data_IF_446786825256
#
_entry.id   IF_446786825256
#
_cell.length_a   1.000
_cell.length_b   1.000
_cell.length_c   1.000
_cell.angle_alpha   90.00
_cell.angle_beta   90.00
_cell.angle_gamma   90.00
#
_symmetry.space_group_name_H-M   'P 1'
#
loop_
_entity.id
_entity.type
_entity.pdbx_description
1 polymer ?
#
# COMPACT_ATOMS: atom_id res chain seq x y z
N UNK A 1 23.34 -37.21 -26.04
CA UNK A 1 23.50 -35.95 -25.92
C UNK A 1 22.38 -35.70 -25.47
N UNK A 2 22.22 -35.36 -23.97
CA UNK A 2 20.96 -34.48 -23.55
C UNK A 2 21.80 -33.03 -23.10
N UNK A 3 21.21 -32.31 -24.05
CA UNK A 3 21.18 -30.77 -23.90
C UNK A 3 20.85 -30.55 -22.43
N UNK A 4 21.06 -30.47 -21.64
CA UNK A 4 20.76 -29.48 -20.02
C UNK A 4 20.36 -28.02 -20.65
N UNK A 5 19.34 -27.26 -20.96
CA UNK A 5 19.21 -26.30 -20.57
C UNK A 5 19.14 -25.54 -19.44
N UNK A 6 20.48 -25.08 -18.72
CA UNK A 6 20.27 -24.16 -17.27
C UNK A 6 19.72 -23.06 -18.13
N UNK A 7 18.63 -22.39 -16.90
CA UNK A 7 18.08 -21.35 -16.91
C UNK A 7 18.64 -20.30 -16.99
N UNK A 8 18.36 -19.37 -17.15
CA UNK A 8 19.41 -18.19 -17.17
C UNK A 8 19.27 -17.63 -15.83
N UNK A 9 20.01 -17.20 -15.17
CA UNK A 9 20.60 -17.07 -13.68
C UNK A 9 19.43 -15.76 -12.95
N UNK A 10 18.84 -15.18 -13.86
CA UNK A 10 17.36 -14.09 -13.91
C UNK A 10 16.17 -14.83 -13.48
N UNK A 11 15.90 -15.65 -14.15
CA UNK A 11 15.31 -16.61 -13.66
C UNK A 11 14.73 -17.48 -12.19
N UNK A 12 16.14 -17.61 -11.75
CA UNK A 12 16.29 -18.02 -10.02
C UNK A 12 15.56 -17.00 -9.36
N UNK A 13 16.20 -15.75 -9.86
CA UNK A 13 15.87 -14.62 -8.52
C UNK A 13 14.67 -14.36 -8.97
N UNK A 14 13.46 -13.95 -9.93
CA UNK A 14 12.44 -14.23 -10.08
C UNK A 14 11.37 -15.04 -8.96
N UNK A 15 11.82 -16.39 -9.02
CA UNK A 15 11.50 -17.34 -8.10
C UNK A 15 11.66 -17.11 -7.23
N UNK A 16 12.26 -16.60 -6.14
CA UNK A 16 12.48 -16.55 -4.93
C UNK A 16 12.35 -15.23 -4.50
N UNK A 17 11.80 -14.16 -5.66
CA UNK A 17 10.91 -12.89 -5.23
C UNK A 17 9.70 -12.88 -5.81
N UNK A 18 8.80 -14.33 -5.72
CA UNK A 18 7.14 -14.47 -6.41
C UNK A 18 6.88 -14.60 -4.94
N UNK A 19 7.35 -15.02 -3.95
CA UNK A 19 6.69 -15.43 -2.75
C UNK A 19 6.42 -13.86 -2.11
N UNK A 20 7.77 -12.61 -2.26
CA UNK A 20 7.52 -11.41 -1.93
C UNK A 20 7.00 -9.77 -3.24
N UNK A 21 6.69 -10.67 -4.16
CA UNK A 21 6.11 -9.56 -5.07
C UNK A 21 4.92 -8.61 -4.64
N UNK A 22 4.15 -8.80 -3.66
CA UNK A 22 2.86 -7.93 -2.76
C UNK A 22 4.03 -7.08 -1.71
N UNK A 23 5.20 -7.44 -1.22
CA UNK A 23 6.17 -6.48 -0.91
C UNK A 23 6.92 -5.80 -1.38
N UNK A 24 7.09 -6.15 -2.42
CA UNK A 24 8.52 -5.15 -3.51
C UNK A 24 7.66 -3.82 -3.87
N UNK A 25 6.29 -3.17 -3.67
CA UNK A 25 6.16 -1.73 -3.97
C UNK A 25 6.72 -0.98 -2.54
N UNK A 26 6.69 -1.10 -1.99
CA UNK A 26 7.06 -0.56 -0.61
C UNK A 26 8.55 -0.79 0.03
N UNK A 27 9.01 -2.09 0.40
CA UNK A 27 10.18 -2.69 1.04
C UNK A 27 11.25 -2.66 -0.32
N UNK A 28 11.27 -1.96 -1.14
CA UNK A 28 12.42 -1.58 -1.95
C UNK A 28 13.70 -0.78 -1.37
N UNK A 29 13.38 0.18 -0.21
CA UNK A 29 14.59 0.39 0.60
C UNK A 29 15.18 0.11 1.48
N UNK A 30 15.12 -1.24 1.89
CA UNK A 30 16.40 -2.11 3.07
C UNK A 30 16.53 -3.06 2.29
N UNK A 31 16.73 -3.98 0.96
CA UNK A 31 17.16 -4.85 1.16
C UNK A 31 18.20 -5.61 -0.14
N UNK A 32 18.76 -4.53 -0.57
CA UNK A 32 19.38 -4.05 -1.93
C UNK A 32 20.69 -4.39 -1.88
N UNK A 33 21.50 -5.03 -0.53
CA UNK A 33 22.78 -5.02 0.08
C UNK A 33 23.24 -6.51 0.37
N UNK A 34 22.60 -7.29 -0.26
CA UNK A 34 22.98 -8.68 -0.21
C UNK A 34 24.08 -8.90 -1.26
N UNK A 35 24.94 -8.23 -1.41
CA UNK A 35 26.13 -8.64 -2.68
C UNK A 35 26.79 -9.78 -2.77
N UNK A 36 26.05 -10.53 -3.72
CA UNK A 36 27.00 -11.54 -3.74
C UNK A 36 28.40 -11.32 -4.22
N UNK A 37 29.46 -11.31 -3.26
CA UNK A 37 30.87 -10.96 -3.51
C UNK A 37 31.43 -11.36 -5.44
N UNK A 38 31.48 -10.48 -5.80
CA UNK A 38 32.05 -10.72 -7.32
C UNK A 38 31.43 -9.79 -8.63
N UNK A 39 30.53 -9.26 -8.55
CA UNK A 39 29.69 -8.45 -9.45
C UNK A 39 29.84 -6.98 -8.94
N UNK A 40 30.52 -5.91 -9.93
CA UNK A 40 30.34 -4.49 -9.13
C UNK A 40 28.77 -3.83 -9.22
N UNK A 41 27.84 -3.34 -8.67
CA UNK A 41 26.63 -3.30 -8.24
C UNK A 41 26.14 -2.07 -9.79
N UNK A 42 25.17 -2.80 -10.38
CA UNK A 42 24.62 -2.17 -10.98
C UNK A 42 24.15 -0.63 -11.15
N UNK A 43 23.34 -0.69 -10.05
CA UNK A 43 22.57 0.58 -9.79
C UNK A 43 21.46 0.49 -10.17
N UNK A 44 20.65 -0.71 -10.49
CA UNK A 44 19.31 -1.03 -11.59
C UNK A 44 18.36 -1.57 -10.25
N UNK A 45 17.15 -1.21 -10.14
CA UNK A 45 16.39 -2.10 -9.04
C UNK A 45 16.15 -3.08 -9.60
N UNK A 46 15.92 -4.21 -9.02
CA UNK A 46 15.53 -5.62 -9.05
C UNK A 46 14.51 -6.10 -10.03
N UNK A 47 13.45 -5.57 -10.16
CA UNK A 47 12.38 -5.20 -11.62
C UNK A 47 12.64 -4.13 -11.83
N UNK A 48 13.09 -4.03 -13.23
CA UNK A 48 13.32 -2.27 -13.65
C UNK A 48 13.42 -2.61 -15.77
N UNK A 49 12.61 -1.69 -16.45
CA UNK A 49 12.27 -1.63 -17.74
C UNK A 49 13.80 -1.79 -18.25
N UNK A 50 14.68 -1.22 -17.38
CA UNK A 50 16.12 -1.37 -17.66
C UNK A 50 16.86 -2.23 -18.29
N UNK A 51 16.30 -3.39 -17.29
CA UNK A 51 17.26 -4.97 -16.87
C UNK A 51 16.67 -5.70 -19.02
N UNK A 52 15.44 -5.16 -19.76
CA UNK A 52 15.00 -5.26 -20.56
C UNK A 52 15.44 -4.41 -21.82
N UNK A 53 16.40 -3.42 -21.69
CA UNK A 53 17.27 -2.71 -22.54
C UNK A 53 18.27 -3.42 -23.25
N UNK A 54 18.63 -2.49 -24.21
CA UNK A 54 20.21 -2.20 -24.26
C UNK A 54 21.38 -1.45 -23.62
N UNK A 55 22.87 -2.12 -22.66
CA UNK A 55 23.71 -1.59 -22.08
C UNK A 55 23.32 0.26 -22.19
N UNK A 56 23.17 0.48 -23.31
CA UNK A 56 23.56 2.19 -23.44
C UNK A 56 22.16 2.75 -23.60
N UNK A 57 21.28 2.06 -23.20
CA UNK A 57 19.66 2.71 -23.00
C UNK A 57 19.31 2.48 -21.28
N UNK A 58 19.97 1.32 -20.73
CA UNK A 58 19.59 0.97 -19.15
C UNK A 58 20.76 1.71 -18.17
N UNK A 59 21.65 1.55 -18.42
CA UNK A 59 22.44 2.99 -17.66
C UNK A 59 23.06 3.71 -18.82
N UNK A 60 22.76 5.20 -19.35
CA UNK A 60 23.39 5.61 -20.34
C UNK A 60 24.65 6.64 -19.78
N UNK A 61 25.99 6.14 -20.45
CA UNK A 61 27.37 6.88 -19.66
C UNK A 61 27.53 6.42 -18.44
N UNK A 62 26.95 5.31 -18.15
CA UNK A 62 27.68 4.36 -17.32
C UNK A 62 27.03 5.30 -15.50
N UNK A 63 26.42 6.22 -15.85
CA UNK A 63 25.82 7.05 -14.55
C UNK A 63 25.60 6.49 -13.17
N UNK A 64 24.30 5.25 -13.35
CA UNK A 64 24.15 4.57 -12.34
C UNK A 64 24.97 3.81 -11.65
N UNK A 65 26.19 3.01 -12.39
CA UNK A 65 27.03 2.35 -11.71
C UNK A 65 27.49 3.25 -10.83
N UNK A 66 28.28 4.27 -11.29
CA UNK A 66 28.71 5.36 -10.89
C UNK A 66 28.95 5.70 -9.46
N UNK A 67 27.54 6.25 -9.54
CA UNK A 67 26.45 6.61 -8.25
C UNK A 67 26.49 5.40 -7.42
N UNK A 68 26.13 4.04 -7.72
CA UNK A 68 26.37 2.94 -6.93
C UNK A 68 27.44 2.52 -6.18
N UNK A 69 28.29 2.99 -6.89
CA UNK A 69 30.04 2.00 -6.57
C UNK A 69 30.41 3.37 -5.15
N UNK A 70 29.63 4.31 -5.68
CA UNK A 70 29.53 5.31 -3.85
C UNK A 70 28.81 5.49 -3.35
N UNK A 71 27.66 4.18 -3.03
CA UNK A 71 26.04 3.86 -1.86
C UNK A 71 25.11 4.74 -2.61
N UNK A 72 25.29 5.06 -3.55
CA UNK A 72 23.49 5.95 -4.39
C UNK A 72 23.19 5.26 -5.07
N UNK A 73 22.34 4.97 -4.99
CA UNK A 73 20.56 4.33 -6.00
C UNK A 73 19.73 5.06 -6.40
N UNK A 74 19.32 5.51 -7.36
CA UNK A 74 18.21 5.96 -7.25
C UNK A 74 17.02 5.31 -8.48
N UNK A 75 15.74 5.78 -8.41
CA UNK A 75 15.16 4.86 -9.32
C UNK A 75 13.53 5.94 -9.95
N UNK A 76 12.98 5.23 -10.73
CA UNK A 76 12.02 6.12 -10.83
C UNK A 76 10.46 4.79 -11.09
N UNK A 77 9.19 5.10 -10.68
CA UNK A 77 8.45 3.99 -11.09
C UNK A 77 7.18 5.30 -11.58
N UNK A 78 6.40 4.71 -12.60
CA UNK A 78 4.99 5.69 -13.26
C UNK A 78 4.51 4.62 -13.06
N UNK A 79 2.78 5.07 -12.23
CA UNK A 79 1.73 4.34 -13.07
C UNK A 79 0.63 5.41 -13.71
N UNK A 80 0.06 5.14 -14.69
CA UNK A 80 -0.92 5.55 -15.56
C UNK A 80 -2.48 4.36 -15.36
N UNK A 81 -3.56 5.21 -15.32
CA UNK A 81 -4.84 4.23 -15.04
C UNK A 81 -6.14 5.32 -15.22
N UNK A 82 -7.06 4.78 -16.09
CA UNK A 82 -8.12 4.67 -16.30
C UNK A 82 -8.81 3.26 -16.02
N UNK A 83 -10.16 4.04 -15.38
CA UNK A 83 -11.32 4.10 -14.39
C UNK A 83 -12.44 4.59 -15.34
N UNK A 84 -13.26 4.09 -15.83
CA UNK A 84 -15.22 4.26 -16.06
C UNK A 84 -16.17 3.55 -15.44
N UNK A 85 -17.12 4.30 -15.12
CA UNK A 85 -18.20 3.39 -14.34
C UNK A 85 -19.42 3.08 -15.26
N UNK A 86 -19.06 1.53 -15.61
CA UNK A 86 -19.73 0.93 -16.23
C UNK A 86 -21.26 0.84 -16.25
N UNK A 87 -21.73 0.94 -14.93
CA UNK A 87 -23.14 1.27 -14.55
C UNK A 87 -23.34 1.40 -13.21
N UNK A 88 -24.45 1.79 -12.56
CA UNK A 88 -24.34 2.96 -10.91
C UNK A 88 -23.76 3.81 -11.02
N UNK A 89 -23.21 4.14 -9.85
CA UNK A 89 -22.44 5.04 -9.44
C UNK A 89 -22.99 6.55 -9.57
N UNK A 90 -22.24 7.82 -9.12
CA UNK A 90 -22.58 8.84 -9.21
C UNK A 90 -22.83 9.46 -10.65
N UNK A 91 -21.86 9.01 -11.21
CA UNK A 91 -21.87 9.22 -12.65
C UNK A 91 -21.34 8.31 -13.30
N UNK A 92 -21.36 8.15 -14.80
CA UNK A 92 -21.08 7.50 -15.90
C UNK A 92 -19.61 7.84 -16.49
N UNK A 93 -19.22 8.06 -15.90
CA UNK A 93 -17.54 9.14 -16.47
C UNK A 93 -16.53 8.39 -16.65
N UNK A 94 -15.49 8.59 -17.17
CA UNK A 94 -14.29 8.00 -17.20
C UNK A 94 -13.38 8.68 -16.84
N UNK A 95 -12.15 8.60 -15.85
CA UNK A 95 -11.11 9.13 -15.72
C UNK A 95 -9.76 8.72 -15.41
N UNK A 96 -8.67 9.38 -16.21
CA UNK A 96 -7.26 8.93 -16.47
C UNK A 96 -6.69 9.53 -14.95
N UNK A 97 -5.96 9.08 -14.16
CA UNK A 97 -4.94 9.42 -12.76
C UNK A 97 -3.93 8.78 -13.49
N UNK A 98 -2.19 9.19 -12.78
CA UNK A 98 -1.54 9.07 -12.32
C UNK A 98 -0.14 9.57 -11.67
N UNK A 99 0.70 9.06 -11.49
CA UNK A 99 1.56 9.08 -10.03
C UNK A 99 3.15 8.73 -10.63
N UNK A 100 4.10 9.50 -10.59
CA UNK A 100 5.50 9.67 -11.40
C UNK A 100 6.13 9.66 -10.16
N UNK A 101 6.32 8.49 -9.29
CA UNK A 101 7.25 8.59 -8.29
C UNK A 101 8.89 7.98 -8.87
N UNK A 102 9.83 9.81 -8.01
CA UNK A 102 11.16 9.57 -7.90
C UNK A 102 12.02 9.31 -6.88
N UNK A 103 12.86 8.43 -6.64
CA UNK A 103 13.45 8.51 -5.14
C UNK A 103 14.68 7.89 -5.11
N UNK A 104 15.79 8.11 -4.38
CA UNK A 104 17.01 7.92 -4.01
C UNK A 104 17.05 7.34 -2.48
N UNK A 105 18.55 6.44 -2.95
CA UNK A 105 18.65 5.42 -1.19
C UNK A 105 20.23 6.42 -1.60
N UNK A 106 21.13 6.17 -0.29
CA UNK A 106 22.24 6.50 -0.05
C UNK A 106 22.69 5.69 0.96
N UNK A 107 23.55 5.18 0.85
CA UNK A 107 24.46 3.82 1.72
C UNK A 107 25.46 4.90 2.66
N UNK A 108 24.58 4.87 3.42
CA UNK A 108 26.21 5.71 4.11
C UNK A 108 27.22 5.12 4.95
N UNK A 109 27.33 3.84 5.14
CA UNK A 109 28.50 2.91 5.31
C UNK A 109 29.21 3.30 3.58
N UNK A 110 28.67 2.57 2.48
CA UNK A 110 29.79 2.76 1.40
C UNK A 110 30.25 4.60 1.64
N UNK A 111 29.37 5.32 1.97
CA UNK A 111 29.38 6.97 1.11
C UNK A 111 30.79 7.34 2.14
N UNK A 112 30.40 7.04 3.77
CA UNK A 112 30.89 7.99 4.93
C UNK A 112 31.50 6.88 6.01
N UNK A 113 31.13 5.74 5.88
CA UNK A 113 32.13 4.65 6.95
C UNK A 113 31.14 3.98 8.14
N UNK A 114 29.99 4.29 7.69
CA UNK A 114 28.61 4.69 9.11
C UNK A 114 27.72 3.58 8.49
N UNK A 115 28.32 1.92 8.93
CA UNK A 115 27.83 0.73 8.56
C UNK A 115 26.58 0.77 9.00
N UNK A 116 25.32 0.21 7.93
CA UNK A 116 24.29 -0.19 7.98
C UNK A 116 23.25 1.16 8.59
N UNK A 117 23.81 2.34 8.55
CA UNK A 117 22.71 3.63 7.96
C UNK A 117 22.57 4.02 6.64
N UNK A 118 21.40 4.11 6.34
CA UNK A 118 20.82 4.44 4.74
C UNK A 118 20.30 5.77 5.13
N UNK A 119 20.03 6.64 4.44
CA UNK A 119 19.12 7.73 3.56
C UNK A 119 18.40 7.40 3.08
N UNK A 120 17.46 7.85 2.67
CA UNK A 120 15.94 7.82 1.75
C UNK A 120 15.03 9.21 1.80
N UNK A 121 14.91 9.13 0.53
CA UNK A 121 14.28 10.41 -0.11
C UNK A 121 13.32 10.16 -0.94
N UNK A 122 12.35 9.67 -1.59
CA UNK A 122 11.10 9.95 -2.27
C UNK A 122 10.00 11.09 -2.80
N UNK A 123 9.97 11.26 -3.61
CA UNK A 123 8.37 12.23 -4.13
C UNK A 123 7.91 11.55 -4.95
N UNK A 124 6.45 12.42 -5.24
CA UNK A 124 5.42 11.91 -6.14
C UNK A 124 5.24 13.03 -7.06
N UNK A 125 5.27 13.19 -8.04
CA UNK A 125 4.02 14.01 -9.23
C UNK A 125 2.84 13.19 -9.73
N UNK A 126 1.79 13.85 -9.09
CA UNK A 126 0.25 13.44 -8.95
C UNK A 126 -0.64 14.21 -9.99
N UNK A 127 -1.17 13.19 -10.67
CA UNK A 127 -1.89 14.20 -11.90
C UNK A 127 -3.21 13.47 -12.32
N UNK A 128 -4.08 14.19 -12.74
CA UNK A 128 -5.24 13.28 -13.40
C UNK A 128 -7.06 13.70 -12.82
N UNK A 129 -7.60 13.05 -12.09
CA UNK A 129 -8.77 12.88 -11.68
C UNK A 129 -9.41 11.83 -10.88
N UNK A 130 -10.01 12.10 -9.71
CA UNK A 130 -10.72 11.04 -8.93
C UNK A 130 -12.19 10.20 -9.54
N UNK A 131 -11.76 9.10 -9.77
CA UNK A 131 -13.25 8.45 -10.41
C UNK A 131 -14.19 7.97 -9.29
N UNK A 132 -13.31 7.76 -7.66
CA UNK A 132 -13.73 7.64 -6.78
C UNK A 132 -14.58 8.81 -6.16
N UNK A 133 -14.37 9.55 -6.32
CA UNK A 133 -15.11 11.10 -5.86
C UNK A 133 -16.32 11.65 -6.54
N UNK A 134 -15.80 11.74 -7.93
CA UNK A 134 -17.13 11.84 -9.06
C UNK A 134 -17.31 11.34 -9.49
N UNK A 135 -17.65 9.92 -9.61
CA UNK A 135 -18.28 9.45 -10.12
C UNK A 135 -18.74 7.97 -9.44
N UNK A 136 -17.82 7.86 -8.42
CA UNK A 136 -18.29 6.50 -7.81
C UNK A 136 -19.24 6.62 -6.07
N UNK A 137 -18.32 7.75 -5.48
CA UNK A 137 -18.70 8.12 -4.18
C UNK A 137 -18.34 7.25 -3.06
N UNK A 138 -17.41 6.12 -3.52
CA UNK A 138 -17.22 5.21 -2.25
C UNK A 138 -16.32 5.62 -1.20
N UNK A 139 -16.31 5.09 -0.27
CA UNK A 139 -15.48 4.88 1.31
C UNK A 139 -14.19 4.25 0.87
N UNK A 140 -14.23 2.71 -0.28
CA UNK A 140 -13.26 2.57 -0.45
C UNK A 140 -12.29 3.05 -1.71
N UNK A 141 -11.58 3.96 -2.10
CA UNK A 141 -10.90 4.37 -2.91
C UNK A 141 -10.60 3.39 -4.32
N UNK A 142 -11.02 3.97 -5.64
CA UNK A 142 -11.36 2.81 -6.58
C UNK A 142 -9.54 2.77 -7.31
N UNK A 143 -8.83 3.78 -6.80
CA UNK A 143 -7.36 2.98 -6.74
C UNK A 143 -6.34 3.57 -5.33
N UNK A 144 -5.37 2.97 -5.16
CA UNK A 144 -4.85 3.46 -4.16
C UNK A 144 -3.59 4.54 -4.84
N UNK A 145 -3.60 4.94 -5.76
CA UNK A 145 -2.94 6.30 -6.61
C UNK A 145 -3.83 7.26 -6.41
N UNK A 146 -4.84 7.45 -6.42
CA UNK A 146 -5.88 8.53 -6.50
C UNK A 146 -5.60 9.59 -5.21
N UNK A 147 -5.14 10.84 -5.75
CA UNK A 147 -5.18 11.79 -4.82
C UNK A 147 -4.95 13.14 -5.85
N UNK A 148 -5.10 14.42 -4.73
CA UNK A 148 -4.87 15.65 -5.05
C UNK A 148 -3.69 15.89 -5.85
N UNK A 149 -4.35 16.10 -7.15
CA UNK A 149 -2.89 16.70 -8.59
C UNK A 149 -2.02 17.54 -7.52
N UNK A 150 -0.65 17.14 -7.67
CA UNK A 150 0.45 17.64 -6.62
C UNK A 150 1.28 17.61 -7.27
N UNK A 151 2.69 17.86 -7.18
CA UNK A 151 4.00 17.72 -6.80
C UNK A 151 4.58 17.65 -5.65
N UNK A 152 5.42 16.92 -4.90
CA UNK A 152 5.03 16.74 -3.01
C UNK A 152 6.41 15.62 -2.95
N UNK A 153 7.14 15.82 -1.65
CA UNK A 153 7.64 15.07 -0.88
C UNK A 153 7.17 14.40 -0.22
N UNK A 154 7.08 12.86 -0.61
CA UNK A 154 6.60 11.91 0.30
C UNK A 154 7.39 11.37 1.86
N UNK A 155 8.09 10.36 1.64
CA UNK A 155 9.15 9.98 2.84
C UNK A 155 10.15 10.87 2.34
N UNK A 156 10.57 10.91 3.55
CA UNK A 156 12.22 11.14 3.97
C UNK A 156 12.92 10.76 5.22
N UNK A 157 14.01 9.92 5.38
CA UNK A 157 14.22 9.05 6.70
C UNK A 157 15.46 8.70 6.59
N UNK A 158 16.10 8.58 7.45
CA UNK A 158 17.18 7.89 8.16
C UNK A 158 16.88 6.70 8.66
N UNK A 159 17.20 4.96 8.22
CA UNK A 159 17.31 4.21 8.81
C UNK A 159 18.64 3.40 9.05
N UNK A 160 18.59 2.79 10.77
CA UNK A 160 19.81 2.32 10.71
C UNK A 160 19.52 0.97 11.39
N UNK A 161 20.29 -0.01 10.56
CA UNK A 161 20.07 -1.86 10.77
C UNK A 161 21.35 -2.22 11.52
N UNK A 162 20.89 -2.46 13.03
CA UNK A 162 22.05 -3.12 14.23
C UNK A 162 21.78 -4.50 14.66
N UNK A 163 22.68 -5.15 15.36
CA UNK A 163 23.10 -6.73 15.43
C UNK A 163 22.57 -7.40 14.16
N UNK A 164 23.49 -7.41 12.81
CA UNK A 164 23.17 -7.79 12.01
C UNK A 164 21.58 -7.80 11.10
N UNK A 165 21.28 -6.84 11.26
CA UNK A 165 19.86 -6.76 10.80
C UNK A 165 19.02 -7.00 11.16
N UNK A 166 19.00 -7.75 11.95
CA UNK A 166 17.94 -7.58 13.13
C UNK A 166 17.09 -6.72 13.82
N UNK A 167 17.67 -5.42 14.39
CA UNK A 167 17.34 -4.53 15.00
C UNK A 167 17.04 -3.43 13.60
N UNK A 168 16.12 -2.97 13.22
CA UNK A 168 16.46 -1.54 12.47
C UNK A 168 15.65 -0.45 13.13
N UNK A 169 15.84 0.64 13.31
CA UNK A 169 15.39 2.12 13.30
C UNK A 169 14.91 2.90 12.49
N UNK A 170 13.73 3.37 11.93
CA UNK A 170 14.00 4.37 10.92
C UNK A 170 13.28 5.53 11.61
N UNK A 171 13.78 6.94 11.30
CA UNK A 171 13.28 8.28 11.81
C UNK A 171 13.06 8.67 10.74
N UNK A 172 12.22 9.95 10.82
CA UNK A 172 11.70 11.01 9.78
C UNK A 172 10.45 11.28 9.68
N UNK A 173 10.17 11.91 7.77
CA UNK A 173 8.92 11.61 7.66
C UNK A 173 8.25 10.11 6.71
N UNK A 174 7.54 9.22 7.78
CA UNK A 174 7.26 8.38 7.29
C UNK A 174 5.60 8.20 7.31
N UNK A 175 5.65 7.16 6.66
CA UNK A 175 3.90 6.24 5.88
C UNK A 175 3.59 5.07 7.11
N UNK A 176 2.68 5.18 7.50
CA UNK A 176 2.43 3.99 8.01
C UNK A 176 1.33 2.61 7.37
N UNK A 177 1.26 3.07 5.79
CA UNK A 177 0.75 1.80 4.89
C UNK A 177 1.63 1.46 4.44
N UNK A 178 2.78 1.74 4.10
CA UNK A 178 4.21 1.08 3.62
C UNK A 178 4.58 0.06 4.56
N UNK A 179 4.59 0.12 6.04
CA UNK A 179 5.05 -1.28 6.68
C UNK A 179 3.54 -1.85 7.83
N UNK A 180 2.75 -1.03 8.02
CA UNK A 180 1.54 -1.94 9.04
C UNK A 180 0.42 -2.19 7.99
N UNK A 181 0.08 -2.97 8.88
CA UNK A 181 -1.23 -3.86 8.25
C UNK A 181 -1.64 -4.31 6.52
N UNK A 182 -0.08 -4.51 6.29
CA UNK A 182 -0.13 -4.96 5.02
C UNK A 182 -0.37 -6.86 4.65
N UNK A 183 -0.94 -7.33 4.22
CA UNK A 183 -1.31 -8.53 3.72
C UNK A 183 -0.47 -9.05 2.56
N UNK A 184 -0.13 -9.82 2.27
CA UNK A 184 0.75 -9.75 0.99
C UNK A 184 -0.27 -10.18 0.04
N UNK A 185 -1.32 -10.55 -0.16
CA UNK A 185 -2.10 -11.13 -1.18
C UNK A 185 -3.33 -9.99 -1.19
N UNK A 186 -3.30 -9.36 -0.82
CA UNK A 186 -4.04 -7.67 -1.09
C UNK A 186 -3.10 -6.94 -1.92
N UNK A 187 -1.77 -7.08 -2.10
CA UNK A 187 -1.31 -6.55 -3.37
C UNK A 187 -1.90 -6.94 -4.60
N UNK A 188 -1.95 -8.01 -4.69
CA UNK A 188 -2.47 -8.46 -5.94
C UNK A 188 -4.11 -6.83 -6.82
N UNK A 189 -4.27 -6.36 -5.97
CA UNK A 189 -5.54 -5.45 -6.29
C UNK A 189 -5.15 -4.13 -6.02
N UNK A 190 -6.07 -3.16 -7.17
CA UNK A 190 -5.78 -1.97 -7.25
C UNK A 190 -6.35 -1.06 -6.31
N UNK A 191 -7.99 -1.74 -6.00
CA UNK A 191 -8.72 -0.88 -4.81
C UNK A 191 -7.70 -0.08 -3.73
N UNK A 192 -7.73 1.04 -3.16
CA UNK A 192 -6.82 1.66 -2.20
C UNK A 192 -6.97 0.96 -0.69
N UNK A 193 -8.33 0.54 -0.25
CA UNK A 193 -8.50 -0.83 0.28
C UNK A 193 -7.62 -1.62 0.48
N UNK A 194 -7.23 -1.87 -0.36
CA UNK A 194 -6.36 -3.40 -0.07
C UNK A 194 -4.91 -3.05 0.67
N UNK A 195 -4.42 -1.29 0.02
CA UNK A 195 -3.29 -1.15 1.03
C UNK A 195 -3.46 -0.36 2.25
N UNK A 196 -4.26 0.60 2.04
CA UNK A 196 -4.60 1.09 3.76
C UNK A 196 -6.26 1.07 3.71
N UNK A 197 -6.39 0.26 4.56
CA UNK A 197 -8.23 -0.24 4.97
C UNK A 197 -8.88 0.95 5.20
N UNK A 198 -10.07 1.14 4.68
CA UNK A 198 -11.24 2.26 4.73
C UNK A 198 -11.27 2.98 6.35
N UNK A 199 -10.89 1.79 6.94
CA UNK A 199 -11.36 2.04 9.08
C UNK A 199 -10.48 2.89 8.76
N UNK A 200 -9.16 2.32 8.67
CA UNK A 200 -7.78 3.36 9.28
C UNK A 200 -8.03 4.72 8.46
N UNK A 201 -8.76 4.43 7.25
CA UNK A 201 -8.23 6.01 6.43
C UNK A 201 -9.32 6.99 6.69
N UNK A 202 -10.80 6.20 7.37
CA UNK A 202 -12.05 6.72 7.93
C UNK A 202 -11.75 7.58 9.48
N UNK A 203 -11.15 6.72 10.31
CA UNK A 203 -10.95 7.32 11.57
C UNK A 203 -9.77 7.86 12.13
N UNK A 204 -8.92 8.03 11.28
CA UNK A 204 -7.49 8.53 12.14
C UNK A 204 -7.71 9.85 11.13
N UNK A 205 -7.12 11.17 12.01
CA UNK A 205 -7.57 12.09 11.51
C UNK A 205 -7.23 12.92 10.23
N UNK A 206 -7.34 13.13 9.45
CA UNK A 206 -7.13 13.47 7.80
C UNK A 206 -6.82 12.11 7.32
N UNK A 207 -7.07 11.21 7.34
CA UNK A 207 -7.00 9.71 7.05
C UNK A 207 -5.67 8.83 7.85
N UNK A 208 -4.94 9.26 8.40
CA UNK A 208 -4.05 8.97 9.10
C UNK A 208 -2.64 8.93 8.02
N UNK A 209 -1.38 8.54 8.94
CA UNK A 209 -0.06 8.49 8.06
C UNK A 209 0.20 7.73 6.74
N UNK A 210 -0.54 7.87 6.09
CA UNK A 210 -0.82 6.89 4.48
C UNK A 210 -0.68 8.04 3.08
N UNK A 211 -0.33 7.01 2.34
CA UNK A 211 -0.27 7.69 0.80
C UNK A 211 -1.57 8.76 0.74
N UNK A 212 -1.42 9.85 0.33
CA UNK A 212 -0.40 10.89 -0.14
C UNK A 212 0.36 11.84 0.85
N UNK A 213 -0.11 11.34 2.43
CA UNK A 213 0.46 12.48 3.45
C UNK A 213 1.01 12.00 4.73
N UNK A 214 2.39 11.17 4.96
CA UNK A 214 2.93 10.63 5.37
C UNK A 214 3.23 12.18 6.67
N UNK A 215 3.50 11.46 7.93
CA UNK A 215 4.21 12.68 9.09
C UNK A 215 5.39 11.93 9.50
N UNK A 216 6.03 13.11 10.31
CA UNK A 216 7.10 12.78 11.12
C UNK A 216 6.90 11.40 12.44
N UNK A 217 7.80 10.65 12.39
CA UNK A 217 7.38 9.38 12.84
C UNK A 217 8.80 8.81 13.49
N UNK A 218 8.94 7.82 14.63
CA UNK A 218 9.64 7.11 14.81
C UNK A 218 9.48 5.37 14.42
N UNK A 219 10.14 4.72 14.07
CA UNK A 219 9.86 3.08 13.58
C UNK A 219 10.62 2.23 14.24
N UNK A 220 10.73 1.26 15.33
CA UNK A 220 11.52 0.33 15.09
C UNK A 220 10.94 -1.15 15.46
N UNK A 221 11.69 -2.14 14.42
CA UNK A 221 11.12 -3.28 14.30
C UNK A 221 12.68 -4.26 14.61
N UNK A 222 12.32 -5.68 15.33
CA UNK A 222 12.82 -6.53 15.75
C UNK A 222 12.65 -7.74 14.99
N UNK A 223 13.10 -8.50 14.51
CA UNK A 223 13.55 -9.72 13.54
C UNK A 223 14.83 -10.84 13.98
N UNK A 224 14.52 -11.28 15.18
CA UNK A 224 15.71 -12.16 15.56
C UNK A 224 15.79 -13.49 15.00
N UNK A 225 14.36 -13.74 13.98
CA UNK A 225 14.96 -14.70 12.77
C UNK A 225 14.01 -14.76 11.72
N UNK A 226 13.85 -15.33 11.10
CA UNK A 226 13.09 -15.41 10.05
C UNK A 226 11.83 -15.65 9.98
N UNK A 227 11.09 -16.08 11.16
CA UNK A 227 9.83 -16.99 11.51
C UNK A 227 9.02 -15.96 12.26
N UNK A 228 9.49 -14.87 13.49
CA UNK A 228 9.40 -13.80 14.01
C UNK A 228 9.71 -12.83 13.80
N UNK A 229 9.08 -11.53 14.00
CA UNK A 229 8.79 -10.26 13.78
C UNK A 229 8.54 -9.45 14.73
N UNK A 230 8.62 -8.72 15.32
CA UNK A 230 7.57 -7.41 16.21
C UNK A 230 7.90 -6.02 15.40
N UNK A 231 7.13 -4.95 15.27
CA UNK A 231 7.49 -3.91 14.73
C UNK A 231 6.51 -2.80 15.64
N UNK A 232 7.10 -1.60 15.97
CA UNK A 232 6.32 -0.58 16.67
C UNK A 232 6.94 0.75 16.16
N UNK A 233 5.67 1.74 16.22
CA UNK A 233 5.95 2.89 15.29
C UNK A 233 5.19 4.10 16.54
N UNK A 234 5.75 5.28 16.35
CA UNK A 234 5.28 6.59 16.65
C UNK A 234 5.12 7.38 15.87
N UNK A 235 3.87 7.81 15.46
CA UNK A 235 3.77 8.98 14.67
C UNK A 235 3.37 10.36 15.43
N UNK A 236 3.49 11.45 14.15
CA UNK A 236 2.39 12.48 14.63
C UNK A 236 1.20 12.46 14.57
N UNK A 237 0.05 12.75 15.60
CA UNK A 237 -1.37 11.85 15.35
C UNK A 237 -1.96 12.59 14.09
N UNK A 238 -1.94 13.76 14.12
CA UNK A 238 -2.28 14.27 12.70
C UNK A 238 -1.53 14.98 11.52
N UNK A 239 -1.49 14.43 9.94
CA UNK A 239 -0.75 14.37 9.05
C UNK A 239 -0.84 15.73 8.76
N UNK A 240 -1.48 16.69 8.98
CA UNK A 240 -1.49 18.25 8.77
C UNK A 240 -1.60 18.79 9.77
N UNK A 241 -0.90 20.15 10.04
CA UNK A 241 -0.88 21.17 11.37
C UNK A 241 -2.00 22.30 11.32
N UNK A 242 -2.61 22.46 9.81
CA UNK A 242 -3.82 23.29 10.23
C UNK A 242 -4.35 22.92 8.93
N UNK A 243 -5.52 22.59 9.09
CA UNK A 243 -6.39 22.12 8.00
C UNK A 243 -7.86 22.80 8.76
N UNK A 244 -8.63 23.79 7.57
CA UNK A 244 -9.64 24.32 7.94
C UNK A 244 -10.78 23.37 7.73
N UNK A 245 -11.63 22.62 8.84
CA UNK A 245 -12.74 21.81 8.71
C UNK A 245 -13.25 21.67 7.42
N UNK A 246 -13.39 21.19 7.15
CA UNK A 246 -13.96 20.90 5.51
C UNK A 246 -13.18 20.80 4.13
N UNK A 247 -11.95 21.43 4.22
CA UNK A 247 -10.79 20.95 3.75
C UNK A 247 -10.23 20.32 3.02
N UNK A 248 -9.54 19.83 2.24
CA UNK A 248 -9.11 18.24 1.84
C UNK A 248 -7.81 18.78 2.11
N UNK A 249 -7.17 17.92 3.39
CA UNK A 249 -6.20 17.73 3.54
C UNK A 249 -4.86 17.54 2.78
N UNK A 250 -4.65 16.90 1.78
CA UNK A 250 -3.83 17.15 0.71
C UNK A 250 -3.45 18.73 0.24
N UNK A 251 -4.27 19.54 0.37
CA UNK A 251 -4.23 21.31 -0.23
C UNK A 251 -4.05 21.55 0.65
N UNK A 252 -4.31 21.15 2.27
CA UNK A 252 -3.22 21.76 3.30
C UNK A 252 -1.81 21.74 3.51
N UNK A 253 -1.16 20.62 2.74
CA UNK A 253 0.18 21.16 2.90
C UNK A 253 0.62 20.04 1.48
N UNK A 254 0.58 20.64 0.56
CA UNK A 254 0.50 20.59 -0.95
C UNK A 254 1.51 19.49 -1.57
N UNK A 255 2.77 20.30 -0.84
CA UNK A 255 3.85 19.56 -0.98
C UNK A 255 5.33 18.82 -0.13
N UNK A 256 4.31 18.29 0.93
CA UNK A 256 4.51 17.45 1.64
C UNK A 256 5.58 18.11 2.35
N UNK A 257 6.12 19.42 2.73
CA UNK A 257 7.35 20.21 3.60
C UNK A 257 6.75 20.70 5.09
N UNK A 258 5.78 20.63 4.97
CA UNK A 258 5.28 20.56 6.42
C UNK A 258 4.82 19.49 7.58
N UNK A 259 5.90 19.63 8.41
CA UNK A 259 6.39 18.47 9.30
C UNK A 259 5.63 18.63 10.28
N UNK A 260 4.50 18.36 10.71
CA UNK A 260 3.37 18.32 12.22
C UNK A 260 4.11 17.84 13.13
N UNK A 261 3.83 18.68 13.85
CA UNK A 261 4.15 18.12 15.53
C UNK A 261 3.56 19.11 16.62
N UNK A 262 2.82 17.52 17.06
CA UNK A 262 2.23 18.41 18.57
C UNK A 262 0.51 17.95 18.55
N UNK A 263 0.27 17.30 17.52
CA UNK A 263 -1.03 16.96 17.59
C UNK A 263 -1.22 15.56 18.04
N UNK A 264 -1.13 15.49 19.38
CA UNK A 264 -1.14 14.06 20.33
C UNK A 264 -0.56 13.23 19.10
N UNK A 265 -0.45 11.99 19.36
CA UNK A 265 0.22 10.78 19.41
C UNK A 265 -0.33 9.14 18.24
N UNK A 266 -0.05 9.08 17.43
CA UNK A 266 -0.32 7.65 16.76
C UNK A 266 0.79 6.51 17.06
N UNK A 267 0.59 5.56 17.85
CA UNK A 267 1.16 4.73 18.17
C UNK A 267 0.39 3.41 17.61
N UNK A 268 1.29 2.50 16.70
CA UNK A 268 0.77 0.95 16.14
C UNK A 268 1.87 0.70 16.35
N UNK A 269 1.67 -0.78 16.81
CA UNK A 269 2.15 -2.53 17.35
C UNK A 269 2.03 -3.42 16.35
N UNK A 270 2.68 -4.08 15.74
CA UNK A 270 2.47 -5.15 14.99
C UNK A 270 3.32 -6.71 15.17
N UNK A 271 3.02 -7.90 15.51
CA UNK A 271 4.10 -8.98 15.71
C UNK A 271 3.12 -9.81 14.44
N UNK A 272 4.45 -10.48 13.64
CA UNK A 272 4.37 -11.70 12.69
C UNK A 272 4.93 -12.78 13.58
N UNK A 273 4.03 -13.79 13.00
CA UNK A 273 5.08 -15.40 12.92
C UNK A 273 4.29 -15.81 11.34
N UNK A 274 5.86 -16.47 10.83
CA UNK A 274 5.92 -17.03 9.51
C UNK A 274 6.02 -18.48 9.83
N UNK A 275 4.99 -19.16 9.05
CA UNK A 275 5.14 -20.83 9.41
C UNK A 275 5.29 -21.64 8.09
N UNK A 276 5.83 -22.85 8.09
CA UNK A 276 5.81 -23.79 6.80
C UNK A 276 6.92 -23.22 5.94
N UNK A 277 8.10 -22.48 6.47
CA UNK A 277 8.85 -21.72 5.34
C UNK A 277 9.89 -23.05 4.51
N UNK A 278 9.76 -24.38 4.94
CA UNK A 278 10.98 -24.78 4.32
C UNK A 278 10.68 -24.96 2.94
N UNK A 279 11.40 -25.96 2.25
CA UNK A 279 11.49 -26.18 0.71
C UNK A 279 10.16 -27.13 0.94
N UNK A 280 9.15 -27.27 0.11
CA UNK A 280 8.26 -27.70 -0.33
C UNK A 280 6.96 -27.76 0.56
N UNK A 281 7.19 -26.92 1.24
CA UNK A 281 6.11 -26.81 2.12
C UNK A 281 5.53 -25.48 1.98
N UNK A 282 4.35 -25.24 2.28
CA UNK A 282 3.13 -23.89 1.69
C UNK A 282 3.22 -23.30 2.68
N UNK A 283 4.25 -22.11 2.62
CA UNK A 283 4.50 -21.38 3.59
C UNK A 283 3.04 -20.35 3.54
N UNK A 284 3.28 -19.92 5.02
CA UNK A 284 1.86 -19.48 5.66
C UNK A 284 2.45 -17.76 6.49
N UNK A 285 1.49 -16.85 7.03
CA UNK A 285 1.93 -15.85 7.68
C UNK A 285 0.63 -15.30 8.69
N UNK A 286 0.63 -14.82 9.74
CA UNK A 286 -0.14 -14.29 10.99
C UNK A 286 0.26 -12.97 11.26
N UNK A 287 -0.31 -12.08 11.22
CA UNK A 287 -0.01 -10.97 11.98
C UNK A 287 -1.29 -10.71 12.92
N UNK A 288 -0.90 -9.86 13.91
CA UNK A 288 -1.63 -9.16 15.19
C UNK A 288 -1.10 -7.89 15.06
N UNK A 289 -2.00 -6.85 14.95
CA UNK A 289 -1.40 -5.49 15.67
C UNK A 289 -2.21 -4.78 16.17
N UNK A 290 -2.36 -3.65 16.23
CA UNK A 290 -3.01 -2.17 16.87
C UNK A 290 -2.80 -1.20 17.05
N UNK A 291 -3.58 -0.24 16.91
CA UNK A 291 -3.04 1.47 17.00
C UNK A 291 -3.85 2.15 18.44
N UNK A 292 -3.37 3.03 18.68
CA UNK A 292 -3.77 3.98 19.60
C UNK A 292 -3.37 5.19 19.41
N UNK A 293 -4.69 5.81 19.54
CA UNK A 293 -4.16 7.67 18.65
C UNK A 293 -4.80 8.45 20.22
N UNK A 294 -4.08 9.34 20.48
CA UNK A 294 -4.02 9.74 21.90
C UNK A 294 -4.63 11.12 22.24
N UNK A 295 -5.58 11.40 20.73
CA UNK A 295 -5.79 12.61 20.90
C UNK A 295 -7.07 12.60 21.30
N UNK A 296 -8.50 13.74 21.14
CA UNK A 296 -9.79 13.55 21.50
C UNK A 296 -10.70 13.48 20.45
N UNK A 297 -11.62 12.72 20.54
CA UNK A 297 -12.59 12.15 18.94
C UNK A 297 -14.02 12.23 19.44
N UNK A 298 -14.65 13.40 18.86
CA UNK A 298 -15.62 13.42 19.30
C UNK A 298 -16.81 12.23 18.40
N UNK A 299 -18.26 12.13 19.54
CA UNK A 299 -19.27 11.04 19.11
C UNK A 299 -19.73 11.19 17.95
N UNK A 300 -19.67 10.73 16.99
CA UNK A 300 -20.73 11.19 15.43
C UNK A 300 -22.13 11.45 15.69
N UNK A 301 -22.42 10.54 16.84
CA UNK A 301 -24.17 10.22 16.65
C UNK A 301 -24.77 11.13 17.99
N UNK A 302 -23.91 12.03 19.05
CA UNK A 302 -24.22 13.05 20.13
C UNK A 302 -22.88 13.75 19.89
N UNK A 303 -22.71 14.72 19.43
CA UNK A 303 -22.23 15.57 19.73
C UNK A 303 -21.58 16.79 20.65
N UNK A 304 -21.00 16.77 21.23
CA UNK A 304 -20.08 17.51 22.45
C UNK A 304 -20.42 16.28 23.67
N UNK A 305 -20.43 15.08 23.25
CA UNK A 305 -19.57 14.45 24.09
C UNK A 305 -18.04 13.67 23.27
N UNK A 306 -17.33 13.87 24.38
CA UNK A 306 -15.46 13.52 23.67
C UNK A 306 -15.09 12.65 24.37
N UNK A 307 -14.34 11.49 23.38
CA UNK A 307 -13.97 10.64 24.31
C UNK A 307 -12.54 10.51 23.91
N UNK A 308 -11.64 10.28 25.20
CA UNK A 308 -9.80 10.23 25.14
C UNK A 308 -9.74 9.14 24.06
N UNK A 309 -9.05 9.81 24.02
CA UNK A 309 -7.95 8.39 22.51
C UNK A 309 -9.22 7.86 21.61
N UNK A 310 -8.55 7.08 20.63
CA UNK A 310 -9.17 6.67 19.39
C UNK A 310 -7.91 4.73 19.24
N UNK A 311 -8.54 3.87 19.49
CA UNK A 311 -8.19 2.63 18.62
C UNK A 311 -8.91 1.79 18.44
N UNK A 312 -7.67 1.22 17.78
CA UNK A 312 -8.54 -0.45 17.15
C UNK A 312 -7.17 -1.58 17.16
N UNK A 313 -7.82 -3.02 16.90
CA UNK A 313 -6.83 -4.28 16.88
C UNK A 313 -6.81 -4.79 15.28
N UNK A 314 -6.47 -5.72 15.02
CA UNK A 314 -5.88 -6.30 13.49
C UNK A 314 -5.40 -7.73 13.74
N UNK A 315 -6.00 -8.21 12.97
CA UNK A 315 -5.60 -9.86 12.33
C UNK A 315 -5.15 -10.08 11.33
N UNK A 316 -4.02 -10.23 10.57
CA UNK A 316 -4.08 -10.51 9.18
C UNK A 316 -3.67 -12.03 8.87
N UNK A 317 -4.00 -12.58 7.78
CA UNK A 317 -3.54 -14.27 7.45
C UNK A 317 -3.17 -14.55 6.02
N UNK A 318 -2.28 -14.92 5.86
CA UNK A 318 -1.31 -15.10 4.37
C UNK A 318 -1.34 -16.46 3.94
N UNK A 319 -1.74 -17.07 3.31
CA UNK A 319 -1.44 -18.58 3.46
C UNK A 319 -1.62 -19.06 1.91
N UNK A 320 0.08 -19.78 1.37
CA UNK A 320 0.01 -20.37 0.06
C UNK A 320 -0.73 -22.19 0.41
N UNK A 321 -2.00 -22.30 -0.21
CA UNK A 321 -2.52 -23.29 -0.42
C UNK A 321 -2.29 -24.24 -1.66
N UNK A 322 -1.65 -24.35 -2.63
CA UNK A 322 -1.11 -24.73 -3.48
C UNK A 322 0.18 -24.70 -4.33
N UNK A 323 1.01 -25.10 -4.77
CA UNK A 323 2.19 -24.96 -5.31
C UNK A 323 1.60 -25.49 -6.58
N UNK A 324 1.56 -24.94 -7.96
CA UNK A 324 1.39 -25.04 -9.31
C UNK A 324 2.34 -25.94 -9.80
N UNK A 325 2.61 -26.61 -10.75
CA UNK A 325 3.26 -27.17 -11.98
C UNK A 325 4.51 -25.98 -12.86
N UNK A 326 5.59 -25.95 -11.83
CA UNK A 326 6.67 -24.80 -12.94
C UNK A 326 7.26 -24.18 -11.90
N UNK A 327 8.67 -23.51 -11.69
CA UNK A 327 9.13 -23.03 -10.45
C UNK A 327 8.35 -21.08 -10.38
N UNK A 328 7.77 -21.69 -8.69
CA UNK A 328 7.47 -20.25 -8.40
C UNK A 328 5.70 -20.20 -8.35
N UNK A 329 5.06 -21.09 -9.21
CA UNK A 329 3.35 -20.67 -9.50
C UNK A 329 2.73 -21.64 -8.24
N UNK A 330 2.12 -20.59 -7.75
CA UNK A 330 1.34 -21.00 -6.46
C UNK A 330 -0.39 -20.20 -6.42
N UNK A 331 -1.11 -20.61 -5.78
CA UNK A 331 -2.49 -20.24 -5.13
C UNK A 331 -2.20 -20.20 -4.07
N UNK A 332 -2.75 -18.86 -3.61
CA UNK A 332 -2.39 -18.16 -1.84
C UNK A 332 -4.22 -17.61 -1.97
N UNK A 333 -4.16 -17.71 -0.53
CA UNK A 333 -5.47 -17.34 0.28
C UNK A 333 -5.19 -16.14 1.13
N UNK A 334 -6.01 -15.16 1.79
CA UNK A 334 -5.73 -14.29 2.12
C UNK A 334 -6.62 -13.71 2.81
N UNK A 335 -6.59 -13.15 4.46
CA UNK A 335 -7.73 -11.95 4.94
C UNK A 335 -7.33 -11.44 5.92
N UNK A 336 -8.20 -10.36 6.22
CA UNK A 336 -7.21 -9.04 7.17
C UNK A 336 -8.91 -8.57 8.10
N UNK A 337 -8.78 -8.51 9.08
CA UNK A 337 -10.15 -8.01 9.75
C UNK A 337 -9.57 -7.33 10.36
N UNK A 338 -10.31 -6.09 11.03
CA UNK A 338 -10.19 -4.76 11.67
C UNK A 338 -11.08 -4.23 12.56
N UNK A 339 -10.81 -4.15 14.02
CA UNK A 339 -12.12 -3.61 14.36
C UNK A 339 -12.21 -2.27 15.26
N UNK A 340 -12.81 -1.32 15.51
CA UNK A 340 -12.24 -0.41 16.34
C UNK A 340 -13.78 0.24 17.06
N UNK A 341 -14.20 1.30 18.59
CA UNK A 341 -15.36 1.44 18.97
C UNK A 341 -16.26 2.17 18.12
N UNK A 342 -16.92 1.88 18.38
CA UNK A 342 -17.96 2.53 17.30
C UNK A 342 -18.65 3.81 18.01
N UNK A 343 -18.27 3.90 19.13
CA UNK A 343 -18.96 5.41 20.24
C UNK A 343 -18.44 7.13 19.94
N UNK A 344 -17.30 6.57 19.05
CA UNK A 344 -16.19 7.79 18.42
C UNK A 344 -15.63 7.60 16.79
N UNK A 345 -15.81 6.52 15.75
CA UNK A 345 -15.68 6.20 15.03
C UNK A 345 -16.71 6.32 13.66
N UNK A 346 -16.40 6.62 12.65
CA UNK A 346 -17.29 6.42 11.55
C UNK A 346 -17.69 4.85 10.99
N UNK A 347 -16.22 4.19 11.05
CA UNK A 347 -16.36 3.02 10.80
C UNK A 347 -16.17 2.14 12.05
N UNK A 348 -16.57 1.11 12.54
CA UNK A 348 -16.10 0.18 13.60
C UNK A 348 -16.03 -1.45 13.31
N UNK A 349 -15.80 -1.64 11.98
CA UNK A 349 -16.17 -2.97 11.52
C UNK A 349 -15.38 -2.74 10.14
N UNK A 350 -14.67 -3.53 10.09
CA UNK A 350 -13.64 -3.84 8.15
C UNK A 350 -13.71 -5.56 8.40
N UNK A 351 -13.53 -6.42 6.93
CA UNK A 351 -12.97 -7.56 6.78
C UNK A 351 -12.75 -7.32 5.25
N UNK A 352 -11.86 -7.66 4.88
CA UNK A 352 -11.34 -8.72 3.42
C UNK A 352 -10.67 -10.04 3.38
N UNK A 353 -10.64 -10.56 2.40
CA UNK A 353 -9.98 -11.47 2.11
C UNK A 353 -10.39 -12.06 0.64
N UNK A 354 -9.63 -12.98 -0.10
CA UNK A 354 -9.26 -13.59 -1.52
C UNK A 354 -8.65 -14.44 -1.74
N UNK A 355 -8.22 -14.61 -3.10
CA UNK A 355 -7.93 -15.58 -3.77
C UNK A 355 -6.65 -15.25 -4.55
N UNK A 356 -5.44 -15.69 -4.36
CA UNK A 356 -4.64 -15.08 -5.53
C UNK A 356 -3.84 -16.13 -6.31
N UNK A 357 -3.52 -16.32 -7.95
CA UNK A 357 -3.04 -17.41 -8.51
C UNK A 357 -1.46 -16.41 -8.82
N UNK A 358 -0.44 -16.59 -8.55
CA UNK A 358 0.90 -16.52 -9.45
C UNK A 358 1.22 -17.47 -10.46
N UNK A 359 1.08 -17.04 -11.05
CA UNK A 359 1.84 -18.02 -12.97
C UNK A 359 0.31 -18.77 -13.50
N UNK A 360 -0.96 -18.09 -13.43
CA UNK A 360 -2.18 -18.45 -13.63
C UNK A 360 -2.15 -19.71 -15.07
N UNK A 361 -1.48 -19.24 -16.07
CA UNK A 361 -0.57 -19.85 -17.20
C UNK A 361 0.28 -20.36 -17.36
N UNK A 362 0.93 -21.83 -17.71
CA UNK A 362 2.23 -22.24 -17.71
C UNK A 362 2.94 -21.23 -18.51
N UNK A 363 2.66 -20.66 -20.06
CA UNK A 363 3.69 -19.81 -20.45
C UNK A 363 3.09 -18.39 -19.90
N UNK A 364 3.00 -18.17 -18.98
CA UNK A 364 2.85 -16.92 -18.01
C UNK A 364 3.26 -16.66 -16.79
N UNK A 365 4.08 -17.36 -16.35
CA UNK A 365 4.33 -17.84 -15.25
C UNK A 365 4.55 -16.61 -13.65
N UNK A 366 4.61 -15.64 -14.09
CA UNK A 366 5.16 -14.32 -13.16
C UNK A 366 3.57 -13.81 -12.75
N UNK A 367 2.91 -13.91 -14.51
CA UNK A 367 1.60 -13.20 -14.12
C UNK A 367 0.71 -13.45 -12.54
N UNK A 368 0.12 -12.44 -12.32
CA UNK A 368 -0.80 -12.37 -11.05
C UNK A 368 -2.33 -12.17 -11.00
N UNK A 369 -3.55 -13.14 -10.84
CA UNK A 369 -4.76 -13.06 -10.81
C UNK A 369 -4.79 -13.17 -9.21
N UNK A 370 -6.27 -12.46 -9.50
CA UNK A 370 -6.88 -12.39 -7.80
C UNK A 370 -8.24 -12.19 -8.45
N UNK A 371 -8.98 -12.54 -7.26
CA UNK A 371 -10.35 -12.17 -6.84
C UNK A 371 -10.25 -11.73 -5.23
N UNK A 372 -10.87 -11.18 -4.85
CA UNK A 372 -11.05 -10.32 -3.45
C UNK A 372 -12.42 -9.64 -3.29
N UNK A 373 -12.80 -9.86 -1.59
CA UNK A 373 -13.86 -9.25 -1.47
C UNK A 373 -13.12 -8.33 0.17
N UNK A 374 -14.03 -7.11 -0.02
CA UNK A 374 -14.00 -5.97 1.41
C UNK A 374 -15.49 -5.57 1.63
N UNK A 375 -15.37 -5.88 2.96
CA UNK A 375 -16.32 -4.91 3.63
C UNK A 375 -16.61 -3.92 4.71
N UNK A 376 -17.30 -3.06 4.48
CA UNK A 376 -16.38 -1.57 5.65
C UNK A 376 -17.89 -1.83 6.59
N UNK A 377 -18.19 -1.23 7.59
CA UNK A 377 -19.22 -1.51 8.25
C UNK A 377 -19.66 0.14 8.92
N UNK A 378 -20.65 0.37 8.49
CA UNK A 378 -20.61 2.25 9.58
C UNK A 378 -20.70 1.80 10.34
N UNK A 379 -20.77 2.78 11.66
CA UNK A 379 -20.84 2.23 13.12
C UNK A 379 -22.24 2.95 13.54
N UNK A 380 -22.83 2.80 14.83
CA UNK A 380 -24.08 2.58 15.50
C UNK A 380 -24.29 4.14 15.68
N UNK A 381 -22.85 4.88 15.96
CA UNK A 381 -22.94 6.03 16.24
C UNK A 381 -22.97 7.12 15.10
N UNK A 382 -22.67 6.95 13.78
CA UNK A 382 -22.54 7.40 12.59
C UNK A 382 -24.04 7.16 12.16
N UNK A 383 -24.41 5.65 12.15
CA UNK A 383 -26.02 5.41 11.33
C UNK A 383 -26.53 6.80 12.51
N UNK A 384 -26.60 7.17 13.83
CA UNK A 384 -27.60 7.72 14.63
C UNK A 384 -27.56 9.20 14.63
N UNK A 385 -25.96 9.58 14.35
CA UNK A 385 -25.94 10.82 13.05
C UNK A 385 -26.35 11.02 12.14
N UNK A 386 -26.86 10.37 11.00
CA UNK A 386 -27.64 10.42 9.74
C UNK A 386 -28.91 10.65 10.57
N UNK A 387 -29.39 9.90 11.41
CA UNK A 387 -30.89 9.96 11.72
C UNK A 387 -31.18 10.84 12.25
N UNK A 388 -30.40 11.70 13.31
CA UNK A 388 -30.56 13.21 14.21
C UNK A 388 -30.28 13.80 12.94
N UNK A 389 -29.69 14.28 11.80
CA UNK A 389 -29.53 15.22 10.72
C UNK A 389 -30.52 14.83 9.62
N UNK A 390 -31.43 13.92 10.06
CA UNK A 390 -32.55 13.78 9.47
C UNK A 390 -32.43 12.97 7.94
N UNK A 391 -31.37 12.57 7.69
CA UNK A 391 -31.06 11.96 6.12
C UNK A 391 -32.03 10.92 5.74
N UNK A 392 -32.34 11.59 4.47
CA UNK A 392 -34.04 10.47 3.83
C UNK A 392 -33.14 8.97 4.30
N UNK A 393 -32.10 9.16 4.02
CA UNK A 393 -31.08 7.63 3.90
C UNK A 393 -30.13 7.32 5.12
N UNK A 394 -30.16 6.25 5.89
CA UNK A 394 -29.49 6.19 6.63
C UNK A 394 -28.29 5.29 6.32
N UNK A 395 -26.90 5.72 6.33
CA UNK A 395 -25.76 4.69 5.86
C UNK A 395 -25.72 3.38 6.52
N UNK A 396 -25.04 2.63 5.88
CA UNK A 396 -25.53 1.25 7.00
C UNK A 396 -23.46 0.30 6.34
N UNK A 397 -23.53 0.13 5.48
CA UNK A 397 -22.48 -0.77 5.01
C UNK A 397 -22.00 -0.57 3.35
N UNK A 398 -20.75 -0.41 3.22
CA UNK A 398 -19.70 -0.49 2.02
C UNK A 398 -19.13 -2.34 1.53
N UNK A 399 -19.42 -2.52 0.19
CA UNK A 399 -18.64 -3.77 0.35
C UNK A 399 -18.08 -3.56 -1.55
N UNK A 400 -16.96 -4.49 -1.81
CA UNK A 400 -16.50 -4.20 -2.88
C UNK A 400 -15.95 -5.84 -2.89
N UNK A 401 -16.04 -6.01 -4.63
CA UNK A 401 -15.44 -7.50 -4.90
C UNK A 401 -14.92 -6.74 -6.32
N UNK A 402 -13.47 -7.12 -6.53
CA UNK A 402 -12.75 -6.86 -7.25
C UNK A 402 -12.44 -8.37 -7.99
N UNK A 403 -11.72 -7.94 -9.07
CA UNK A 403 -10.95 -8.99 -9.97
C UNK A 403 -9.92 -8.35 -10.66
N UNK A 404 -8.79 -8.83 -10.61
CA UNK A 404 -7.49 -8.27 -11.25
C UNK A 404 -6.58 -8.80 -11.91
N UNK A 405 -6.08 -8.74 -12.82
CA UNK A 405 -5.10 -9.78 -13.56
C UNK A 405 -3.82 -8.61 -13.95
N UNK A 406 -2.75 -9.29 -13.20
CA UNK A 406 -1.06 -8.28 -13.80
C UNK A 406 -0.66 -9.31 -14.47
N UNK A 407 -0.58 -8.47 -16.01
CA UNK A 407 0.25 -9.29 -17.16
C UNK A 407 1.75 -8.52 -16.95
N UNK A 408 2.82 -9.19 -16.23
CA UNK A 408 4.18 -8.68 -16.48
C UNK A 408 4.32 -9.15 -18.42
N UNK A 409 4.62 -8.18 -18.42
CA UNK A 409 4.88 -7.65 -20.25
C UNK A 409 6.26 -8.03 -20.39
N UNK A 410 7.02 -6.99 -19.55
CA UNK A 410 9.11 -7.85 -19.49
C UNK A 410 8.69 -6.90 -18.22
N UNK A 411 10.28 -7.70 -17.46
CA UNK A 411 10.60 -6.63 -16.16
C UNK A 411 10.45 -5.63 -16.30
N UNK A 412 9.90 -4.81 -15.11
CA UNK A 412 9.60 -3.26 -15.01
C UNK A 412 8.50 -3.02 -15.65
N UNK A 413 7.71 -3.65 -16.50
CA UNK A 413 6.30 -3.45 -17.22
C UNK A 413 5.38 -4.57 -17.48
N UNK A 414 4.13 -3.57 -16.63
CA UNK A 414 3.31 -4.34 -16.23
C UNK A 414 1.79 -3.91 -17.00
N UNK A 415 0.76 -4.37 -17.24
CA UNK A 415 -0.63 -4.02 -17.44
C UNK A 415 -1.54 -4.90 -16.48
N UNK A 416 -1.94 -4.19 -15.96
CA UNK A 416 -3.01 -4.54 -15.29
C UNK A 416 -4.63 -4.04 -15.65
N UNK A 417 -5.48 -4.83 -16.42
CA UNK A 417 -6.68 -5.07 -16.30
C UNK A 417 -7.75 -5.40 -15.21
N UNK A 418 -8.65 -4.64 -15.02
CA UNK A 418 -9.46 -4.39 -13.03
C UNK A 418 -10.72 -4.69 -13.64
N UNK A 419 -11.51 -4.95 -12.74
CA UNK A 419 -12.69 -4.95 -12.59
C UNK A 419 -13.42 -5.00 -11.23
N UNK A 420 -13.92 -3.61 -10.40
CA UNK A 420 -14.53 -3.72 -9.28
C UNK A 420 -15.85 -3.55 -9.41
N UNK A 421 -17.06 -4.49 -8.35
CA UNK A 421 -18.23 -4.26 -8.03
C UNK A 421 -18.40 -3.51 -6.89
N UNK A 422 -18.96 -2.20 -6.45
CA UNK A 422 -19.49 -2.21 -5.21
C UNK A 422 -21.09 -2.02 -4.44
N UNK A 423 -21.08 -2.77 -3.64
CA UNK A 423 -22.35 -2.62 -3.31
C UNK A 423 -22.84 -1.36 -1.86
N UNK A 424 -23.93 -0.64 -2.42
CA UNK A 424 -24.04 0.62 -1.53
C UNK A 424 -22.57 1.66 -1.18
N UNK A 425 -22.27 1.90 -2.72
CA UNK A 425 -20.85 3.10 -2.45
C UNK A 425 -21.16 4.16 -1.05
N UNK A 426 -19.90 4.74 -0.64
CA UNK A 426 -20.43 5.07 0.73
C UNK A 426 -21.10 5.22 1.64
N UNK A 427 -21.65 3.92 1.85
CA UNK A 427 -22.47 3.55 3.19
C UNK A 427 -24.17 3.79 2.24
N UNK A 428 -24.33 3.86 0.89
CA UNK A 428 -25.32 4.44 0.41
C UNK A 428 -25.39 5.95 0.07
N UNK A 429 -24.77 6.59 -0.79
CA UNK A 429 -24.76 7.92 -0.95
C UNK A 429 -25.91 8.30 -1.62
N UNK A 430 -26.39 9.40 -1.81
CA UNK A 430 -27.21 9.87 -2.61
C UNK A 430 -26.67 10.56 -4.24
N UNK A 431 -27.42 10.03 -4.98
CA UNK A 431 -26.80 11.01 -6.15
C UNK A 431 -27.30 12.21 -6.68
N UNK A 432 -27.39 13.37 -7.22
CA UNK A 432 -27.81 14.44 -7.77
C UNK A 432 -29.06 14.45 -7.57
N UNK A 433 -29.72 13.70 -8.53
CA UNK A 433 -31.13 13.55 -8.63
C UNK A 433 -32.31 13.01 -7.56
N UNK A 434 -31.52 12.81 -5.80
CA UNK A 434 -32.21 12.20 -4.58
C UNK A 434 -32.05 10.29 -4.71
N UNK A 435 -31.42 9.87 -5.79
CA UNK A 435 -31.93 8.34 -5.64
C UNK A 435 -30.63 8.19 -4.90
N UNK A 436 -30.77 6.61 -4.02
CA UNK A 436 -29.99 5.78 -3.47
C UNK A 436 -28.80 5.22 -4.56
N UNK A 437 -27.56 5.22 -4.57
CA UNK A 437 -26.67 4.84 -5.02
C UNK A 437 -26.39 3.45 -4.30
N UNK A 438 -27.34 2.28 -5.20
CA UNK A 438 -27.23 1.23 -4.76
C UNK A 438 -25.85 -0.06 -5.14
N UNK A 439 -25.39 0.32 -6.61
CA UNK A 439 -24.30 0.03 -6.45
C UNK A 439 -23.27 0.68 -7.29
N UNK A 440 -22.04 0.10 -7.62
CA UNK A 440 -21.20 0.67 -9.10
C UNK A 440 -20.85 -0.53 -9.54
N UNK A 441 -20.42 -0.18 -10.73
CA UNK A 441 -19.55 -1.20 -11.67
C UNK A 441 -18.41 -0.14 -12.28
N UNK A 442 -17.34 -0.22 -11.90
CA UNK A 442 -15.97 0.00 -12.71
C UNK A 442 -15.20 -1.13 -13.52
N UNK A 443 -14.76 -0.20 -14.39
CA UNK A 443 -13.38 -1.37 -15.09
C UNK A 443 -12.33 -0.24 -15.43
N UNK A 444 -11.36 -1.13 -15.15
CA UNK A 444 -10.60 0.15 -15.47
C UNK A 444 -9.32 -0.71 -15.90
N UNK A 445 -7.97 -0.07 -16.19
CA UNK A 445 -6.95 -0.86 -16.57
C UNK A 445 -5.82 0.15 -16.26
N UNK A 446 -4.44 -0.71 -15.84
CA UNK A 446 -3.60 -0.15 -14.82
C UNK A 446 -2.06 -0.09 -16.13
N UNK A 447 -1.35 1.21 -16.21
CA UNK A 447 0.00 0.23 -16.70
C UNK A 447 0.97 0.89 -15.86
N UNK A 448 2.32 0.36 -15.29
CA UNK A 448 3.18 0.49 -14.64
C UNK A 448 4.49 0.31 -15.16
N UNK A 449 5.12 1.12 -14.90
CA UNK A 449 6.61 1.19 -15.20
C UNK A 449 7.74 1.47 -14.32
N UNK A 450 8.59 0.62 -14.24
CA UNK A 450 10.02 1.01 -12.86
C UNK A 450 11.16 1.56 -13.75
N UNK A 451 11.74 1.97 -13.45
CA UNK A 451 13.03 2.15 -14.39
C UNK A 451 14.25 2.71 -12.97
#
# INVERSE_FOLDING_TARGET
MTCSMTAPLWIRQLAMSATSAALAFDLMGATAFAALAGDEPTGLPDVSIATSLPPELADPGGVRRHFAARGVTFGANYIGEYFGVASGGLSKDGHYDGRLELWVDVDLGTMAGWNGLVFHANGYQIHGSSVTGESVGSLMPVSFIEATPATRLFEIYLEQSLLDGKVNVRAGQLSADSEFIISNGAGAFLNGTWGWPSITATDLPNGGPAYPLPTPGIRVSINPDETHGFMAAVYNGDVVDRCPAGEDPQRCNPYGLDFPFGDGALVMVEGFYSYNQGEGQLPGTVKFGGWVHTGDFENPGNPGIVEDNNYGIYAIWDQMIARLDGDGRNVAVFGRVIGAPDDRNEVDFYAEGGITVTGPFAVRPFDLFGIGFAYTGISNAAKTADRNEGLAVVRDYEALLEVSYQAIIVPGFAIQPDLQYFWNPGGKVTGEDGDVVEHALVLGIRSTINY
#
